data_IF_920660222965
#
_entry.id   IF_920660222965
#
_cell.length_a   1.000
_cell.length_b   1.000
_cell.length_c   1.000
_cell.angle_alpha   90.00
_cell.angle_beta   90.00
_cell.angle_gamma   90.00
#
_symmetry.space_group_name_H-M   'P 1'
#
loop_
_entity.id
_entity.type
_entity.pdbx_description
1 polymer ?
#
# COMPACT_ATOMS: atom_id res chain seq x y z
N UNK A 1 -7.78 26.66 -69.81
CA UNK A 1 -6.98 26.17 -70.28
C UNK A 1 -5.70 26.13 -69.76
N UNK A 2 -4.91 25.51 -68.54
CA UNK A 2 -4.66 25.41 -67.94
C UNK A 2 -4.02 23.96 -67.12
N UNK A 3 -3.36 22.91 -67.52
CA UNK A 3 -2.61 21.59 -66.64
C UNK A 3 -2.01 21.86 -65.52
N UNK A 4 -2.78 21.92 -64.35
CA UNK A 4 -2.13 21.25 -63.19
C UNK A 4 -1.11 19.78 -62.95
N UNK A 5 0.17 19.74 -62.48
CA UNK A 5 0.49 18.45 -62.54
C UNK A 5 -0.26 17.42 -61.42
N UNK A 6 -0.36 16.42 -61.54
CA UNK A 6 -0.29 15.06 -60.58
C UNK A 6 0.99 14.73 -59.71
N UNK A 7 1.29 14.76 -58.57
CA UNK A 7 2.49 14.46 -57.96
C UNK A 7 1.89 13.12 -57.49
N UNK A 8 2.74 11.99 -57.99
CA UNK A 8 2.74 10.67 -57.22
C UNK A 8 3.13 10.54 -55.99
N UNK A 9 2.78 9.80 -54.94
CA UNK A 9 3.19 9.31 -53.64
C UNK A 9 3.73 7.91 -54.30
N UNK A 10 5.14 7.69 -53.71
CA UNK A 10 5.68 6.69 -53.89
C UNK A 10 5.75 5.93 -52.10
N UNK A 11 5.24 4.72 -51.83
CA UNK A 11 5.87 3.93 -50.26
C UNK A 11 7.16 4.12 -49.92
N UNK A 12 7.39 4.95 -49.11
CA UNK A 12 8.55 4.43 -48.17
C UNK A 12 9.34 2.96 -47.94
N UNK A 13 9.69 2.65 -48.52
CA UNK A 13 9.93 0.90 -47.42
C UNK A 13 10.68 1.56 -46.22
N UNK A 14 10.20 1.39 -44.89
CA UNK A 14 10.28 1.48 -43.24
C UNK A 14 11.83 0.83 -43.20
N UNK A 15 12.85 0.92 -43.62
CA UNK A 15 14.59 0.29 -42.97
C UNK A 15 13.91 0.31 -41.74
N UNK A 16 14.05 -1.23 -41.13
CA UNK A 16 14.54 -1.79 -39.48
C UNK A 16 15.40 -0.84 -38.89
N UNK A 17 15.90 -0.25 -38.27
CA UNK A 17 16.84 0.36 -37.83
C UNK A 17 17.91 -0.52 -36.96
N UNK A 18 18.81 -0.66 -37.57
CA UNK A 18 19.87 -1.64 -36.94
C UNK A 18 20.18 -1.32 -35.30
N UNK A 19 19.82 -2.33 -34.48
CA UNK A 19 19.37 -2.44 -33.18
C UNK A 19 21.31 -1.94 -32.55
N UNK A 20 21.40 -1.15 -31.76
CA UNK A 20 22.79 -1.15 -31.32
C UNK A 20 22.91 -2.42 -30.49
N UNK A 21 24.31 -2.90 -30.52
CA UNK A 21 25.08 -3.97 -30.07
C UNK A 21 24.75 -3.39 -28.31
N UNK A 22 25.00 -2.79 -27.76
CA UNK A 22 24.51 -2.20 -26.30
C UNK A 22 23.20 -2.82 -26.27
N UNK A 23 22.29 -2.93 -26.80
CA UNK A 23 20.85 -3.39 -26.63
C UNK A 23 20.52 -4.72 -26.49
N UNK A 24 21.24 -5.48 -27.49
CA UNK A 24 21.24 -6.56 -27.56
C UNK A 24 22.16 -7.49 -26.20
N UNK A 25 23.12 -6.78 -26.09
CA UNK A 25 23.90 -7.36 -24.40
C UNK A 25 23.38 -7.01 -23.63
N UNK A 26 22.58 -5.67 -23.20
CA UNK A 26 21.51 -5.82 -22.33
C UNK A 26 20.28 -6.82 -22.19
N UNK A 27 19.63 -6.94 -23.42
CA UNK A 27 18.85 -7.96 -23.34
C UNK A 27 19.27 -9.36 -23.66
N UNK A 28 20.58 -10.01 -23.82
CA UNK A 28 21.22 -11.47 -23.45
C UNK A 28 21.53 -11.44 -21.78
N UNK A 29 21.78 -10.01 -21.28
CA UNK A 29 22.04 -9.88 -19.89
C UNK A 29 21.01 -10.08 -19.13
N UNK A 30 19.92 -9.17 -19.71
CA UNK A 30 18.47 -9.71 -18.54
C UNK A 30 17.91 -10.93 -18.84
N UNK A 31 18.58 -11.80 -19.75
CA UNK A 31 17.82 -12.88 -19.75
C UNK A 31 18.48 -14.09 -19.00
N UNK A 32 19.69 -13.83 -18.99
CA UNK A 32 20.56 -14.75 -18.67
C UNK A 32 20.22 -14.06 -16.89
N UNK A 33 20.00 -13.20 -16.41
CA UNK A 33 19.57 -12.69 -14.72
C UNK A 33 18.29 -13.37 -14.49
N UNK A 34 17.13 -13.34 -16.25
CA UNK A 34 16.19 -13.85 -16.12
C UNK A 34 15.91 -15.84 -15.39
N UNK A 35 17.31 -16.44 -16.74
CA UNK A 35 17.01 -17.27 -16.68
C UNK A 35 18.38 -18.09 -14.85
N UNK A 36 18.85 -17.78 -15.03
CA UNK A 36 19.24 -17.71 -13.37
C UNK A 36 18.46 -17.69 -12.16
N UNK A 37 17.52 -16.86 -11.84
CA UNK A 37 16.56 -16.64 -11.13
C UNK A 37 15.45 -17.68 -11.53
N UNK A 38 15.27 -18.29 -12.44
CA UNK A 38 14.20 -19.10 -12.62
C UNK A 38 15.10 -20.84 -12.46
N UNK A 39 16.32 -20.71 -12.39
CA UNK A 39 16.96 -22.07 -12.13
C UNK A 39 17.21 -22.08 -10.58
N UNK A 40 17.20 -21.21 -9.80
CA UNK A 40 17.21 -21.07 -8.34
C UNK A 40 16.09 -21.42 -7.89
N UNK A 41 14.83 -21.43 -8.37
CA UNK A 41 13.34 -21.79 -7.50
C UNK A 41 13.04 -23.06 -7.47
N UNK A 42 14.19 -23.67 -7.45
CA UNK A 42 14.02 -25.28 -7.41
C UNK A 42 13.23 -26.15 -6.53
N UNK A 43 12.19 -26.79 -6.60
CA UNK A 43 11.32 -27.29 -5.58
C UNK A 43 11.77 -28.96 -5.16
N UNK A 44 12.03 -29.42 -4.00
CA UNK A 44 11.35 -30.94 -3.57
C UNK A 44 10.37 -30.60 -2.04
N UNK A 45 9.57 -31.45 -1.82
CA UNK A 45 8.82 -31.77 -0.67
C UNK A 45 9.38 -31.78 0.80
N UNK A 46 8.37 -31.64 2.06
CA UNK A 46 7.91 -31.96 3.18
C UNK A 46 6.85 -31.66 3.94
N UNK A 47 6.39 -31.91 4.72
CA UNK A 47 5.39 -31.68 5.64
C UNK A 47 5.85 -31.68 7.20
N UNK A 48 5.51 -30.61 8.34
CA UNK A 48 5.07 -30.86 9.67
C UNK A 48 5.26 -29.85 10.36
N UNK A 49 4.72 -29.51 11.31
CA UNK A 49 4.62 -28.68 12.73
C UNK A 49 4.23 -27.25 12.40
N UNK A 50 2.77 -26.98 12.90
CA UNK A 50 2.10 -26.93 14.42
C UNK A 50 2.79 -25.29 15.24
N UNK A 51 1.38 -24.61 15.23
CA UNK A 51 0.68 -24.04 16.61
C UNK A 51 1.50 -24.18 18.03
N UNK A 52 1.11 -22.52 18.80
CA UNK A 52 0.27 -21.99 19.28
C UNK A 52 0.58 -20.75 19.76
N UNK A 53 -0.44 -19.73 20.14
CA UNK A 53 -0.10 -18.85 20.81
C UNK A 53 -0.06 -18.35 22.23
N UNK A 54 0.27 -17.24 22.41
CA UNK A 54 -0.60 -16.72 24.00
C UNK A 54 -0.48 -14.94 24.17
N UNK A 55 -1.34 -14.64 24.70
CA UNK A 55 -2.26 -13.72 25.52
C UNK A 55 -1.54 -12.09 26.16
N UNK A 56 -1.65 -11.26 26.07
CA UNK A 56 -2.20 -10.31 27.76
C UNK A 56 -2.52 -9.01 26.83
N UNK A 57 -3.24 -8.66 28.67
CA UNK A 57 -4.41 -8.08 28.84
C UNK A 57 -4.70 -6.34 28.45
N UNK A 58 -5.74 -5.98 28.35
CA UNK A 58 -6.38 -4.47 29.13
C UNK A 58 -5.95 -3.21 29.70
N UNK A 59 -6.38 -1.90 29.83
CA UNK A 59 -7.81 -1.40 29.63
C UNK A 59 -7.67 -0.04 29.32
N UNK A 60 -8.07 0.84 28.91
CA UNK A 60 -8.40 2.30 29.58
C UNK A 60 -9.81 2.92 28.93
N UNK A 61 -10.13 3.71 29.41
CA UNK A 61 -11.14 4.98 28.69
C UNK A 61 -10.17 6.08 28.65
N UNK A 62 -10.51 6.80 27.06
CA UNK A 62 -9.56 7.50 26.44
C UNK A 62 -8.52 6.63 25.13
N UNK A 63 -9.04 5.73 25.12
CA UNK A 63 -8.52 4.82 23.46
C UNK A 63 -7.68 5.73 22.22
N UNK A 64 -7.00 5.56 22.00
CA UNK A 64 -6.08 5.94 20.68
C UNK A 64 -6.87 5.09 19.71
N UNK A 65 -7.02 5.65 18.37
CA UNK A 65 -7.28 4.04 17.28
C UNK A 65 -6.98 3.41 17.59
N UNK A 66 -5.47 3.25 17.75
CA UNK A 66 -4.82 1.95 18.11
C UNK A 66 -5.65 0.73 18.92
N UNK A 67 -5.73 1.98 20.26
CA UNK A 67 -6.46 0.76 21.08
C UNK A 67 -7.59 0.53 21.20
N UNK A 68 -8.42 0.98 20.17
CA UNK A 68 -9.71 0.95 20.19
C UNK A 68 -9.97 -0.30 18.73
N UNK A 69 -9.23 -0.33 17.89
CA UNK A 69 -9.01 -1.38 17.36
C UNK A 69 -8.23 -2.33 17.82
N UNK A 70 -7.16 -2.08 18.77
CA UNK A 70 -6.34 -3.34 19.75
C UNK A 70 -7.43 -4.34 20.56
N UNK A 71 -8.38 -4.03 20.45
CA UNK A 71 -9.81 -4.54 21.90
C UNK A 71 -10.28 -5.39 21.33
N UNK A 72 -10.10 -6.79 21.69
CA UNK A 72 -11.10 -8.09 21.09
C UNK A 72 -12.30 -7.22 21.34
N UNK A 73 -13.07 -7.97 20.16
CA UNK A 73 -14.60 -7.48 20.19
C UNK A 73 -14.96 -8.54 21.19
N UNK A 74 -15.53 -8.25 22.59
CA UNK A 74 -15.96 -8.60 23.68
C UNK A 74 -17.22 -9.41 23.87
N UNK A 75 -17.91 -10.40 23.31
CA UNK A 75 -19.22 -10.88 24.14
C UNK A 75 -19.25 -11.35 25.16
N UNK A 76 -19.27 -10.94 25.99
CA UNK A 76 -20.01 -11.69 27.46
C UNK A 76 -18.40 -11.24 28.59
N UNK A 77 -18.38 -10.65 29.06
CA UNK A 77 -18.53 -10.60 30.97
C UNK A 77 -18.29 -9.30 31.49
N UNK A 78 -18.80 -9.27 32.48
CA UNK A 78 -18.84 -8.06 33.45
C UNK A 78 -18.98 -7.84 35.10
N UNK A 79 -17.93 -6.99 35.16
CA UNK A 79 -17.59 -7.22 36.96
C UNK A 79 -15.69 -6.37 36.85
N UNK A 80 -15.50 -6.02 37.49
CA UNK A 80 -15.74 -5.16 38.93
C UNK A 80 -15.00 -3.77 38.84
N UNK A 81 -15.57 -2.98 39.58
CA UNK A 81 -14.78 -1.44 39.75
C UNK A 81 -13.78 -1.61 41.02
N UNK A 82 -12.34 -1.23 40.85
CA UNK A 82 -11.54 -0.63 42.05
C UNK A 82 -10.50 -0.01 41.43
N UNK A 83 -10.94 1.49 42.92
CA UNK A 83 -10.49 2.72 42.61
C UNK A 83 -8.78 3.27 42.48
N UNK A 84 -8.23 3.80 42.01
CA UNK A 84 -6.60 3.77 42.02
C UNK A 84 -5.80 4.66 41.06
N UNK A 85 -5.64 5.80 41.00
CA UNK A 85 -4.55 6.99 40.86
C UNK A 85 -3.78 7.18 39.89
N UNK A 86 -3.58 7.67 38.81
CA UNK A 86 -2.66 7.94 37.65
C UNK A 86 -1.35 8.67 37.99
N UNK A 87 -0.25 7.77 37.04
CA UNK A 87 1.11 8.47 37.16
C UNK A 87 1.51 8.02 35.35
N UNK A 88 1.09 9.27 34.76
CA UNK A 88 1.18 9.21 33.40
C UNK A 88 2.53 9.29 32.68
N UNK A 89 3.45 8.31 33.10
CA UNK A 89 4.72 8.41 32.10
C UNK A 89 4.68 8.14 30.62
N UNK A 90 4.68 8.91 29.85
CA UNK A 90 4.87 8.57 28.47
C UNK A 90 5.35 7.53 28.10
N UNK A 91 5.00 6.03 28.59
CA UNK A 91 5.37 4.63 28.05
C UNK A 91 5.41 4.56 26.41
N UNK A 92 6.50 4.60 25.81
CA UNK A 92 6.59 3.93 24.45
C UNK A 92 5.76 2.91 24.17
N UNK A 93 4.52 2.91 23.76
CA UNK A 93 3.51 2.09 24.29
C UNK A 93 4.00 1.52 22.63
N UNK A 94 4.41 -0.41 22.55
CA UNK A 94 4.93 -0.92 21.45
C UNK A 94 4.07 -0.58 20.81
N UNK A 95 4.15 -0.71 19.10
CA UNK A 95 2.87 -0.41 17.52
C UNK A 95 2.36 -1.90 18.46
N UNK A 96 1.00 -1.61 18.31
CA UNK A 96 -0.31 -2.65 18.23
C UNK A 96 0.12 -3.52 16.55
N UNK A 97 0.34 -4.46 16.53
CA UNK A 97 0.59 -5.31 15.60
C UNK A 97 -0.62 -6.46 15.27
N UNK A 98 -0.79 -6.42 14.08
CA UNK A 98 -2.39 -6.92 13.75
C UNK A 98 -1.75 -8.06 12.23
N UNK A 99 -2.68 -8.96 11.75
CA UNK A 99 -2.69 -9.08 10.12
C UNK A 99 -3.40 -8.18 9.46
N UNK A 100 -3.67 -8.33 8.09
CA UNK A 100 -4.61 -7.53 7.17
C UNK A 100 -6.17 -7.69 7.70
N UNK A 101 -6.48 -9.04 7.37
CA UNK A 101 -7.69 -9.49 7.81
C UNK A 101 -7.98 -8.81 9.06
N UNK A 102 -7.13 -9.18 10.01
CA UNK A 102 -7.93 -8.73 11.64
C UNK A 102 -7.76 -7.21 11.54
N UNK A 103 -7.06 -6.25 11.17
CA UNK A 103 -6.82 -5.12 10.94
C UNK A 103 -8.50 -5.07 10.22
N UNK A 104 -8.73 -5.53 8.76
CA UNK A 104 -9.89 -5.26 8.10
C UNK A 104 -11.40 -5.75 8.93
N UNK A 105 -11.23 -6.87 9.64
CA UNK A 105 -12.09 -7.17 10.16
C UNK A 105 -12.76 -5.93 11.58
N UNK A 106 -11.57 -5.53 12.36
CA UNK A 106 -11.51 -4.45 13.47
C UNK A 106 -12.15 -3.40 12.74
N UNK A 107 -11.78 -3.12 11.84
CA UNK A 107 -12.26 -1.80 11.14
C UNK A 107 -13.52 -1.88 10.54
N UNK A 108 -14.57 -2.70 10.21
CA UNK A 108 -15.82 -3.66 10.05
C UNK A 108 -16.61 -3.55 10.92
N UNK A 109 -15.80 -3.71 12.28
CA UNK A 109 -16.97 -3.98 13.47
C UNK A 109 -17.09 -2.80 14.22
N UNK A 110 -16.38 -1.98 13.70
CA UNK A 110 -16.16 0.05 14.21
C UNK A 110 -17.47 0.48 13.69
N UNK A 111 -17.61 1.37 14.59
CA UNK A 111 -18.74 1.95 14.17
C UNK A 111 -18.72 3.05 13.38
N UNK A 112 -19.61 3.24 12.36
CA UNK A 112 -19.68 4.05 10.97
C UNK A 112 -18.78 5.40 11.19
N UNK A 113 -18.94 6.37 12.42
CA UNK A 113 -17.70 7.47 12.61
C UNK A 113 -16.29 7.12 13.03
N UNK A 114 -16.48 5.90 13.35
CA UNK A 114 -14.41 5.19 13.34
C UNK A 114 -14.19 5.04 11.56
N UNK A 115 -14.87 4.25 11.33
CA UNK A 115 -15.26 4.04 9.70
C UNK A 115 -14.60 4.85 8.61
N UNK A 116 -15.14 5.76 8.02
CA UNK A 116 -15.25 7.31 8.22
C UNK A 116 -14.15 8.13 8.07
N UNK A 117 -13.60 7.48 8.94
CA UNK A 117 -11.97 8.43 9.46
C UNK A 117 -11.21 8.53 8.07
N UNK A 118 -10.45 10.33 7.77
CA UNK A 118 -10.14 10.54 6.68
C UNK A 118 -8.83 9.60 7.06
N UNK A 119 -7.98 9.29 5.80
CA UNK A 119 -7.04 8.60 5.62
C UNK A 119 -6.48 10.21 4.58
N UNK A 120 -4.97 10.64 5.27
CA UNK A 120 -4.72 12.29 5.03
C UNK A 120 -3.94 12.65 4.27
N UNK A 121 -2.75 10.92 4.71
CA UNK A 121 -1.65 10.97 3.60
C UNK A 121 -1.16 9.70 3.48
N UNK A 122 -0.79 9.02 2.21
CA UNK A 122 -0.67 7.62 2.49
C UNK A 122 1.44 7.27 1.69
N UNK A 123 2.23 7.21 2.19
CA UNK A 123 3.75 7.25 1.86
C UNK A 123 4.73 5.98 1.45
N UNK A 124 4.70 5.50 1.05
CA UNK A 124 5.77 4.28 0.19
C UNK A 124 7.09 4.69 0.64
N UNK A 125 7.56 4.03 1.93
CA UNK A 125 9.16 3.51 2.06
C UNK A 125 9.97 2.23 1.82
N UNK A 126 11.11 2.21 1.91
CA UNK A 126 12.02 1.59 1.59
C UNK A 126 13.22 1.60 2.76
N UNK A 127 13.46 0.16 3.51
CA UNK A 127 14.34 -0.29 4.11
C UNK A 127 16.15 -0.44 3.13
N UNK A 128 16.52 0.58 3.47
CA UNK A 128 18.02 0.24 3.02
C UNK A 128 18.46 -1.14 2.77
N UNK A 129 18.61 -1.67 1.83
CA UNK A 129 19.38 -3.56 1.39
C UNK A 129 20.98 -3.21 1.71
N UNK A 130 21.42 -4.21 2.31
CA UNK A 130 22.83 -4.56 2.42
C UNK A 130 23.43 -4.08 0.71
N UNK A 131 24.95 -3.72 1.12
CA UNK A 131 25.66 -3.36 -0.23
C UNK A 131 25.80 -4.07 -1.08
N UNK A 132 24.81 -4.81 -1.92
CA UNK A 132 24.96 -5.56 -3.36
C UNK A 132 24.51 -4.92 -4.46
N UNK A 133 24.52 -5.60 -5.57
CA UNK A 133 24.26 -4.98 -6.89
C UNK A 133 22.21 -5.23 -7.24
N UNK A 134 22.15 -6.05 -6.39
CA UNK A 134 20.80 -5.62 -6.77
C UNK A 134 19.91 -5.31 -5.23
N UNK A 135 20.33 -3.70 -5.26
CA UNK A 135 19.24 -3.21 -4.38
C UNK A 135 17.39 -2.95 -4.21
N UNK A 136 17.68 -4.32 -3.09
CA UNK A 136 16.20 -3.96 -3.30
C UNK A 136 15.84 -3.89 -2.09
N UNK A 137 15.54 -2.72 -1.52
CA UNK A 137 14.71 -2.78 -0.02
C UNK A 137 14.06 -3.77 0.33
N UNK A 138 13.29 -3.92 1.15
CA UNK A 138 11.78 -4.02 1.92
C UNK A 138 11.25 -2.96 1.42
N UNK A 139 10.27 -2.67 1.06
CA UNK A 139 9.03 -2.08 0.86
C UNK A 139 7.61 -1.72 1.69
N UNK A 140 7.28 -1.05 2.18
CA UNK A 140 6.40 -0.70 3.02
C UNK A 140 5.70 0.53 2.96
N UNK A 141 4.52 0.61 3.02
CA UNK A 141 3.51 1.92 2.93
C UNK A 141 2.62 2.39 4.18
N UNK A 142 2.89 3.67 4.85
CA UNK A 142 2.29 4.09 5.69
C UNK A 142 1.14 5.27 5.74
N UNK A 143 -0.01 4.90 6.10
CA UNK A 143 -1.49 5.73 5.74
C UNK A 143 -1.40 6.38 7.55
N UNK A 144 -1.60 7.50 7.22
CA UNK A 144 -2.13 8.45 8.04
C UNK A 144 -3.14 8.71 8.30
N UNK A 145 -4.43 8.18 9.57
CA UNK A 145 -5.79 8.32 9.53
C UNK A 145 -6.25 10.03 10.99
N UNK A 146 -6.54 10.36 10.31
CA UNK A 146 -6.16 11.48 11.25
C UNK A 146 -8.06 11.23 12.16
N UNK A 147 -8.51 11.85 13.31
CA UNK A 147 -9.09 11.40 14.16
C UNK A 147 -9.48 12.77 15.10
N UNK A 148 -10.16 12.98 15.96
CA UNK A 148 -10.08 14.30 16.32
C UNK A 148 -9.64 14.35 18.15
N UNK A 149 -8.18 13.23 17.83
CA UNK A 149 -7.40 13.64 19.16
C UNK A 149 -6.07 13.62 18.60
N UNK A 150 -6.05 13.69 17.48
CA UNK A 150 -4.79 13.63 16.40
C UNK A 150 -4.51 12.81 15.31
N UNK A 151 -3.76 12.96 14.43
CA UNK A 151 -3.36 11.64 14.04
C UNK A 151 -2.55 10.16 14.35
N UNK A 152 -3.38 8.94 13.51
CA UNK A 152 -2.46 7.48 14.32
C UNK A 152 -1.95 6.97 12.46
N UNK A 153 -1.01 6.62 12.92
CA UNK A 153 -0.03 6.22 11.47
C UNK A 153 -0.45 4.27 11.33
N UNK A 154 -0.61 3.93 10.53
CA UNK A 154 -1.02 2.63 9.85
C UNK A 154 0.24 2.08 8.93
N UNK A 155 1.24 1.37 9.15
CA UNK A 155 1.91 0.87 8.61
C UNK A 155 1.98 -0.61 8.21
N UNK A 156 1.75 -1.02 6.41
CA UNK A 156 1.80 -1.86 5.83
C UNK A 156 2.43 -2.96 5.26
N UNK A 157 3.12 -4.07 5.46
CA UNK A 157 4.52 -4.97 5.76
C UNK A 157 3.78 -5.84 4.79
N UNK A 158 4.37 -6.43 3.88
CA UNK A 158 4.35 -7.81 3.97
C UNK A 158 5.87 -8.50 3.92
N UNK A 159 5.93 -9.78 4.60
CA UNK A 159 7.40 -9.88 4.47
C UNK A 159 7.20 -12.02 3.76
N UNK A 160 8.37 -12.49 3.81
CA UNK A 160 8.34 -13.53 3.92
C UNK A 160 8.48 -14.49 4.90
N UNK A 161 7.91 -15.31 5.33
CA UNK A 161 8.24 -16.38 6.28
C UNK A 161 9.59 -16.60 6.01
N UNK A 162 9.96 -16.87 4.97
CA UNK A 162 11.95 -17.19 4.73
C UNK A 162 12.33 -16.17 5.16
N UNK A 163 12.15 -14.85 5.68
CA UNK A 163 13.12 -13.80 5.97
C UNK A 163 13.19 -14.25 7.57
N UNK A 164 12.14 -15.34 8.14
CA UNK A 164 12.84 -15.40 9.68
C UNK A 164 13.80 -16.83 9.63
N UNK A 165 14.78 -16.33 10.64
CA UNK A 165 16.42 -17.23 10.06
C UNK A 165 15.86 -18.96 10.30
N UNK A 166 16.02 -19.56 9.43
CA UNK A 166 16.38 -20.92 9.60
C UNK A 166 15.08 -21.65 8.46
N UNK A 167 14.06 -20.86 7.88
CA UNK A 167 13.26 -21.30 6.81
C UNK A 167 13.87 -21.56 5.20
N UNK A 168 13.53 -22.48 4.86
CA UNK A 168 13.84 -22.64 3.18
C UNK A 168 12.68 -21.96 2.36
N UNK A 169 13.19 -21.26 1.35
CA UNK A 169 12.46 -20.38 0.57
C UNK A 169 11.33 -21.03 -0.06
N UNK A 170 10.10 -20.18 0.12
CA UNK A 170 8.91 -20.43 -0.27
C UNK A 170 7.85 -20.43 1.03
N UNK A 171 8.24 -19.93 2.40
CA UNK A 171 7.48 -19.83 3.58
C UNK A 171 5.99 -18.45 2.79
N UNK A 172 5.07 -18.79 3.80
CA UNK A 172 3.62 -18.29 3.86
C UNK A 172 4.16 -16.69 3.95
N UNK A 173 3.21 -16.05 3.12
CA UNK A 173 3.54 -14.50 3.19
C UNK A 173 2.82 -13.68 4.63
N UNK A 174 3.36 -13.07 5.17
CA UNK A 174 3.01 -12.53 6.12
C UNK A 174 2.50 -11.03 5.82
N UNK A 175 1.35 -11.07 6.03
CA UNK A 175 0.59 -9.04 6.48
C UNK A 175 0.79 -8.83 7.35
N UNK A 176 1.13 -7.65 7.69
CA UNK A 176 1.11 -7.49 9.01
C UNK A 176 0.66 -5.62 8.95
N UNK A 177 -0.40 -5.22 9.58
CA UNK A 177 -0.56 -3.97 9.96
C UNK A 177 0.15 -3.10 11.68
N UNK A 178 0.78 -2.56 11.47
CA UNK A 178 1.50 -1.82 12.44
C UNK A 178 1.13 -0.51 12.66
N UNK A 179 0.53 -0.34 14.12
CA UNK A 179 -0.23 1.19 14.31
C UNK A 179 0.46 1.56 15.25
N UNK A 180 0.67 2.95 15.21
CA UNK A 180 1.03 3.88 16.59
C UNK A 180 0.69 5.49 15.95
N UNK A 181 0.59 6.30 17.11
CA UNK A 181 0.35 7.35 16.98
C UNK A 181 2.02 8.40 16.90
N UNK A 182 2.99 7.93 16.81
CA UNK A 182 4.24 8.06 16.44
C UNK A 182 4.90 7.72 15.16
N UNK A 183 4.97 8.53 13.79
CA UNK A 183 5.53 8.36 12.59
C UNK A 183 6.71 7.87 12.43
N UNK A 184 7.89 8.82 13.70
CA UNK A 184 8.77 8.37 13.70
C UNK A 184 9.09 6.42 14.11
N UNK A 185 8.22 6.10 14.68
CA UNK A 185 8.36 5.16 15.16
C UNK A 185 7.93 3.98 14.16
N UNK A 186 7.52 4.48 13.41
CA UNK A 186 7.40 3.34 11.35
C UNK A 186 8.28 3.66 10.53
N UNK A 187 8.81 4.37 10.63
CA UNK A 187 9.66 5.32 9.42
C UNK A 187 10.77 5.77 9.91
N UNK A 188 11.33 5.25 10.92
CA UNK A 188 12.44 6.03 11.38
C UNK A 188 14.37 4.86 10.25
N UNK A 189 15.20 6.21 10.10
CA UNK A 189 16.30 5.40 9.04
C UNK A 189 15.81 4.67 7.84
N UNK A 190 14.50 5.15 7.23
CA UNK A 190 13.86 4.52 6.23
C UNK A 190 13.82 5.35 5.37
N UNK A 191 13.62 5.28 3.96
CA UNK A 191 13.84 6.38 2.59
C UNK A 191 12.59 6.31 1.98
N UNK A 192 12.02 7.54 2.20
CA UNK A 192 10.38 7.78 1.29
C UNK A 192 11.29 7.46 -0.35
N UNK A 193 10.18 6.66 -0.85
CA UNK A 193 9.75 6.70 -2.18
C UNK A 193 8.68 7.26 -3.05
N UNK A 194 7.60 6.92 -2.16
CA UNK A 194 6.37 8.35 -2.58
C UNK A 194 5.71 8.98 -1.89
N UNK A 195 4.64 9.70 -2.08
CA UNK A 195 3.72 10.02 -1.44
C UNK A 195 2.31 10.79 -2.15
N UNK A 196 1.19 10.87 -1.32
CA UNK A 196 0.62 11.61 -1.72
C UNK A 196 -0.15 12.33 -0.33
N UNK A 197 -0.42 13.07 0.11
CA UNK A 197 -0.86 13.80 1.26
C UNK A 197 -2.12 14.83 0.59
N UNK A 198 -3.25 15.30 1.39
CA UNK A 198 -4.03 16.14 1.35
C UNK A 198 -3.03 17.83 1.31
N UNK A 199 -3.43 18.73 1.57
CA UNK A 199 -2.85 20.07 1.14
C UNK A 199 -3.82 20.69 2.75
N UNK A 200 -3.10 21.21 3.27
CA UNK A 200 -3.61 22.07 4.30
C UNK A 200 -4.68 23.07 4.01
N UNK A 201 -5.72 22.60 5.28
CA UNK A 201 -6.96 23.04 4.72
C UNK A 201 -7.74 22.47 3.89
N UNK A 202 -7.71 21.81 3.19
CA UNK A 202 -8.43 20.86 1.70
C UNK A 202 -9.50 19.94 2.56
N UNK A 203 -11.00 20.00 1.82
CA UNK A 203 -11.60 19.31 2.50
C UNK A 203 -11.63 17.93 2.69
N UNK A 204 -11.56 16.96 3.64
CA UNK A 204 -11.57 15.55 3.60
C UNK A 204 -12.66 14.83 3.23
N UNK A 205 -13.84 15.29 2.92
CA UNK A 205 -14.82 14.74 2.40
C UNK A 205 -15.10 14.05 1.55
N UNK A 206 -14.25 14.16 0.66
CA UNK A 206 -14.19 13.33 -0.74
C UNK A 206 -13.00 12.58 -1.08
N UNK A 207 -12.28 12.89 0.38
CA UNK A 207 -10.78 11.26 0.47
C UNK A 207 -11.34 10.12 0.97
N UNK A 208 -10.27 9.43 0.85
CA UNK A 208 -10.07 7.73 1.49
C UNK A 208 -10.17 7.93 2.69
N UNK A 209 -11.02 6.85 3.04
CA UNK A 209 -11.33 6.64 4.96
C UNK A 209 -11.03 5.25 5.11
N UNK A 210 -10.52 4.70 6.59
CA UNK A 210 -10.50 4.04 6.92
C UNK A 210 -10.76 2.74 6.36
N UNK A 211 -11.89 2.44 6.33
CA UNK A 211 -13.43 1.58 5.87
C UNK A 211 -12.64 1.53 3.99
N UNK A 212 -12.51 2.52 2.89
CA UNK A 212 -11.78 2.42 1.88
C UNK A 212 -10.26 1.63 2.26
N UNK A 213 -9.62 2.20 2.88
CA UNK A 213 -8.22 1.36 3.12
C UNK A 213 -8.25 -0.08 3.53
N UNK A 214 -9.34 -0.62 4.39
CA UNK A 214 -9.49 -1.80 5.11
C UNK A 214 -10.41 -3.09 4.02
N UNK A 215 -10.76 -2.20 2.79
CA UNK A 215 -11.30 -3.13 1.53
C UNK A 215 -10.37 -3.39 1.04
N UNK A 216 -9.54 -2.23 0.55
CA UNK A 216 -8.09 -2.36 0.08
C UNK A 216 -6.95 -3.84 0.40
N UNK A 217 -6.90 -3.43 1.59
CA UNK A 217 -6.17 -4.56 2.19
C UNK A 217 -6.75 -5.83 2.32
N UNK A 218 -8.06 -5.74 2.23
CA UNK A 218 -8.43 -7.41 2.67
C UNK A 218 -8.32 -7.83 0.74
N UNK A 219 -8.69 -7.01 -0.11
CA UNK A 219 -8.92 -7.51 -1.80
C UNK A 219 -6.98 -8.17 -2.03
N UNK A 220 -6.07 -7.32 -1.51
CA UNK A 220 -4.87 -7.46 -1.78
C UNK A 220 -4.54 -9.13 -0.91
N UNK A 221 -4.53 -9.17 0.46
CA UNK A 221 -4.54 -10.51 0.77
C UNK A 221 -5.65 -11.31 0.25
N UNK A 222 -6.68 -11.64 -0.24
CA UNK A 222 -7.82 -12.53 -0.82
C UNK A 222 -6.43 -12.34 -2.65
N UNK A 223 -5.79 -11.34 -3.17
CA UNK A 223 -5.20 -11.87 -4.04
C UNK A 223 -3.91 -12.12 -4.08
N UNK A 224 -3.09 -12.44 -2.90
CA UNK A 224 -2.05 -12.84 -2.54
C UNK A 224 -1.85 -13.84 -3.00
N UNK A 225 -3.05 -15.19 -2.98
CA UNK A 225 -2.85 -16.63 -3.36
C UNK A 225 -2.26 -17.10 -2.27
N UNK A 226 -2.08 -18.68 -3.08
CA UNK A 226 -1.05 -19.76 -2.21
C UNK A 226 0.45 -19.39 -2.16
N UNK A 227 0.72 -19.00 -3.32
CA UNK A 227 2.14 -18.91 -3.93
C UNK A 227 2.73 -17.91 -3.88
N UNK A 228 3.45 -17.46 -2.92
CA UNK A 228 4.39 -16.30 -2.74
C UNK A 228 6.02 -17.22 -3.22
N UNK A 229 6.39 -15.87 -4.37
CA UNK A 229 7.98 -16.01 -4.47
C UNK A 229 8.91 -14.57 -4.45
N UNK A 230 9.79 -14.48 -4.00
CA UNK A 230 10.88 -13.24 -4.06
C UNK A 230 10.44 -12.42 -5.10
N UNK A 231 9.85 -13.14 -6.50
CA UNK A 231 9.77 -12.55 -7.88
C UNK A 231 8.28 -12.25 -8.25
N UNK A 232 7.79 -12.81 -7.38
CA UNK A 232 6.24 -12.81 -7.80
C UNK A 232 5.35 -11.56 -7.22
N UNK A 233 4.37 -11.75 -6.08
CA UNK A 233 3.27 -11.07 -5.54
C UNK A 233 4.14 -11.45 -4.20
N UNK A 234 5.39 -10.00 -4.06
CA UNK A 234 6.11 -9.74 -2.84
C UNK A 234 5.66 -8.41 -2.55
N UNK A 235 6.64 -7.73 -1.14
CA UNK A 235 6.59 -6.20 -0.65
C UNK A 235 6.50 -5.42 -1.93
N UNK A 236 7.62 -5.16 -3.02
CA UNK A 236 6.95 -3.94 -3.96
C UNK A 236 5.68 -4.24 -4.58
N UNK A 237 5.28 -5.72 -5.09
CA UNK A 237 3.99 -5.78 -5.39
C UNK A 237 2.91 -5.61 -4.53
N UNK A 238 2.77 -5.25 -3.12
CA UNK A 238 1.87 -5.03 -1.91
C UNK A 238 2.18 -3.87 -1.86
N UNK A 239 3.10 -3.27 -2.68
CA UNK A 239 3.29 -1.78 -2.38
C UNK A 239 2.90 -0.90 -3.14
N UNK A 240 3.01 -1.37 -4.75
CA UNK A 240 2.29 -1.06 -6.04
C UNK A 240 0.59 -0.98 -5.76
N UNK A 241 0.46 -1.76 -5.10
CA UNK A 241 -1.39 -1.78 -4.99
C UNK A 241 -2.05 -1.13 -4.29
N UNK A 242 -0.98 -1.10 -2.44
CA UNK A 242 -2.03 0.08 -1.91
C UNK A 242 -1.71 1.67 -2.03
N UNK A 243 -0.01 1.68 -3.00
CA UNK A 243 -0.14 3.31 -2.43
C UNK A 243 -0.53 3.70 -4.13
N UNK A 244 -0.39 3.10 -4.94
CA UNK A 244 -0.78 3.56 -6.02
C UNK A 244 -2.09 3.44 -6.49
N UNK A 245 -2.60 2.07 -6.08
CA UNK A 245 -4.35 2.06 -5.86
C UNK A 245 -5.25 3.32 -5.05
N UNK A 246 -3.94 3.36 -4.18
CA UNK A 246 -5.12 4.52 -3.28
C UNK A 246 -4.84 6.10 -4.02
N UNK A 247 -3.51 6.24 -4.52
CA UNK A 247 -3.32 7.34 -5.67
C UNK A 247 -4.26 7.11 -6.61
N UNK A 248 -4.63 6.69 -7.26
CA UNK A 248 -4.66 6.42 -8.70
C UNK A 248 -6.97 6.58 -8.07
N UNK A 249 -7.29 5.93 -7.34
CA UNK A 249 -8.68 5.61 -7.01
C UNK A 249 -9.18 6.87 -6.44
N UNK A 250 -8.65 8.01 -5.42
CA UNK A 250 -8.95 9.50 -4.94
C UNK A 250 -7.99 10.38 -5.61
N UNK A 251 -7.76 10.21 -7.23
CA UNK A 251 -6.90 11.41 -7.56
C UNK A 251 -7.47 12.29 -7.46
N UNK A 252 -8.56 12.81 -7.64
CA UNK A 252 -9.38 14.17 -7.33
C UNK A 252 -8.78 14.77 -6.52
N UNK A 253 -8.64 13.96 -5.29
CA UNK A 253 -8.30 14.44 -3.55
C UNK A 253 -6.95 15.03 -3.38
N UNK A 254 -6.29 14.20 -4.21
CA UNK A 254 -4.79 13.61 -3.49
C UNK A 254 -4.08 15.08 -4.92
N UNK A 255 -4.80 15.38 -5.95
CA UNK A 255 -4.54 16.43 -6.86
C UNK A 255 -4.30 17.86 -6.12
N UNK A 256 -5.10 17.71 -5.32
CA UNK A 256 -5.16 18.79 -4.57
C UNK A 256 -4.16 19.26 -3.53
N UNK A 257 -2.90 18.10 -3.28
CA UNK A 257 -2.49 18.63 -2.18
C UNK A 257 -1.03 18.09 -2.13
N UNK A 258 0.13 18.08 -1.68
CA UNK A 258 1.13 17.51 -2.10
C UNK A 258 1.57 16.26 -2.02
N UNK A 259 2.46 16.00 -3.17
CA UNK A 259 2.31 14.43 -3.93
C UNK A 259 4.20 14.58 -4.37
N UNK A 260 4.76 13.32 -4.11
CA UNK A 260 6.20 13.20 -4.51
C UNK A 260 6.75 11.54 -5.13
N UNK A 261 7.39 11.37 -6.10
CA UNK A 261 8.02 12.71 -6.81
C UNK A 261 7.02 12.99 -7.73
N UNK A 262 6.83 14.88 -7.86
CA UNK A 262 6.07 15.20 -7.83
C UNK A 262 5.66 15.38 -9.64
N UNK A 263 6.30 15.00 -10.53
CA UNK A 263 5.61 14.88 -12.19
C UNK A 263 5.44 13.11 -12.07
N UNK A 264 6.25 12.19 -11.53
CA UNK A 264 5.69 10.96 -11.81
C UNK A 264 4.38 10.54 -10.97
N UNK A 265 4.26 11.23 -9.91
CA UNK A 265 2.65 10.78 -9.68
C UNK A 265 1.78 12.12 -10.07
N UNK A 266 2.25 13.02 -9.91
CA UNK A 266 1.23 13.47 -11.41
C UNK A 266 0.59 13.03 -12.15
N UNK A 267 1.83 12.55 -13.28
CA UNK A 267 1.46 11.19 -14.34
C UNK A 267 0.57 10.36 -13.97
N UNK A 268 0.91 9.26 -12.83
CA UNK A 268 0.22 8.23 -12.66
C UNK A 268 -1.66 8.77 -12.09
N UNK A 269 -1.64 9.45 -11.37
CA UNK A 269 -2.88 10.20 -11.06
C UNK A 269 -3.75 10.68 -11.83
N UNK A 270 -3.13 11.24 -13.18
CA UNK A 270 -3.82 11.42 -14.62
C UNK A 270 -4.06 10.42 -15.54
N UNK A 271 -3.26 9.18 -14.91
CA UNK A 271 -3.04 8.09 -16.02
C UNK A 271 -2.96 7.99 -17.31
N UNK A 272 -1.24 8.83 -17.09
CA UNK A 272 -0.56 9.28 -18.42
C UNK A 272 0.49 7.95 -18.63
N UNK A 273 0.93 7.21 -17.68
CA UNK A 273 1.70 5.77 -17.07
C UNK A 273 0.99 4.73 -16.26
N UNK A 274 1.44 3.70 -16.78
CA UNK A 274 1.52 2.69 -16.23
C UNK A 274 2.14 2.36 -14.74
N UNK A 275 1.52 1.27 -13.77
CA UNK A 275 1.69 1.54 -12.19
C UNK A 275 3.23 0.88 -12.56
N UNK A 276 3.78 0.32 -13.30
CA UNK A 276 5.47 -0.32 -12.95
C UNK A 276 5.82 0.80 -13.31
N UNK A 277 5.87 1.91 -14.57
CA UNK A 277 6.23 2.92 -14.83
C UNK A 277 6.53 3.86 -13.44
N UNK A 278 5.34 4.05 -12.81
CA UNK A 278 5.45 4.78 -11.99
C UNK A 278 6.08 4.25 -10.92
N UNK A 279 5.79 3.02 -10.04
CA UNK A 279 6.89 2.42 -9.47
C UNK A 279 8.34 2.54 -9.36
N UNK A 280 8.75 2.19 -10.85
CA UNK A 280 9.90 2.46 -11.07
C UNK A 280 10.67 3.90 -10.95
N UNK A 281 9.96 4.76 -11.56
CA UNK A 281 10.43 6.39 -11.40
C UNK A 281 10.60 6.62 -10.39
N UNK A 282 9.36 5.88 -8.88
CA UNK A 282 9.65 6.51 -7.38
C UNK A 282 10.60 5.64 -6.91
N UNK A 283 11.49 4.63 -7.67
CA UNK A 283 12.58 3.56 -6.86
C UNK A 283 13.61 4.03 -7.59
N UNK A 284 13.62 4.58 -8.39
CA UNK A 284 15.40 4.46 -9.05
C UNK A 284 15.49 5.66 -9.82
N UNK A 285 16.46 6.45 -8.67
CA UNK A 285 16.66 8.21 -9.19
C UNK A 285 17.78 7.87 -10.28
N UNK A 286 18.44 7.23 -10.91
CA UNK A 286 19.32 7.25 -12.33
C UNK A 286 18.36 6.74 -13.63
N UNK A 287 18.63 7.20 -14.58
CA UNK A 287 18.24 6.51 -15.63
C UNK A 287 18.38 5.19 -16.12
N UNK A 288 18.98 4.72 -16.16
CA UNK A 288 19.43 3.40 -16.31
C UNK A 288 18.80 2.51 -15.39
N UNK A 289 19.27 2.31 -14.10
CA UNK A 289 18.38 1.59 -13.15
C UNK A 289 16.77 1.58 -13.62
N UNK A 290 16.10 2.91 -14.09
CA UNK A 290 14.60 2.55 -14.03
C UNK A 290 14.71 1.86 -15.40
N UNK A 291 15.38 2.15 -16.88
CA UNK A 291 15.34 1.00 -18.08
C UNK A 291 15.68 -0.11 -17.56
N UNK A 292 16.39 -0.93 -16.66
CA UNK A 292 16.95 -2.04 -16.30
C UNK A 292 15.71 -2.38 -15.18
N UNK A 293 15.02 -1.52 -14.49
CA UNK A 293 14.27 -2.37 -13.55
C UNK A 293 12.68 -2.44 -14.45
N UNK A 294 12.48 -1.45 -15.52
CA UNK A 294 11.24 -2.10 -16.16
C UNK A 294 11.34 -3.08 -17.54
N UNK A 295 12.08 -2.79 -17.85
CA UNK A 295 12.54 -4.31 -18.54
C UNK A 295 12.60 -5.44 -17.92
N UNK A 296 13.32 -5.93 -16.88
CA UNK A 296 13.21 -6.88 -16.07
C UNK A 296 12.38 -7.05 -15.65
N UNK A 297 11.64 -6.38 -14.95
CA UNK A 297 10.06 -6.51 -13.89
C UNK A 297 9.15 -6.74 -15.37
N UNK A 298 9.21 -6.55 -16.24
CA UNK A 298 8.45 -6.71 -17.85
C UNK A 298 8.26 -7.96 -17.98
N UNK A 299 9.77 -8.51 -18.20
CA UNK A 299 9.84 -9.98 -18.77
C UNK A 299 9.48 -10.74 -17.80
N UNK A 300 10.26 -10.66 -16.39
CA UNK A 300 9.95 -11.44 -15.68
C UNK A 300 8.61 -12.15 -15.57
N UNK A 301 7.76 -10.43 -15.15
CA UNK A 301 6.30 -10.51 -14.75
C UNK A 301 5.41 -11.41 -16.18
N UNK A 302 5.60 -11.41 -17.51
CA UNK A 302 5.58 -11.98 -18.46
C UNK A 302 5.58 -13.08 -18.62
N UNK A 303 6.42 -14.17 -18.00
CA UNK A 303 6.96 -14.80 -17.96
C UNK A 303 5.95 -15.82 -16.59
N UNK A 304 5.63 -15.18 -16.00
CA UNK A 304 5.07 -15.82 -15.05
C UNK A 304 3.34 -15.91 -15.05
N UNK A 305 2.94 -14.80 -16.05
CA UNK A 305 1.50 -14.93 -16.62
C UNK A 305 1.58 -15.92 -17.63
N UNK A 306 2.51 -15.88 -18.37
CA UNK A 306 2.24 -16.86 -19.37
C UNK A 306 2.56 -18.47 -18.58
N UNK A 307 3.40 -18.75 -18.02
CA UNK A 307 3.03 -20.14 -17.40
C UNK A 307 2.02 -20.32 -16.36
N UNK A 308 1.58 -19.25 -15.66
CA UNK A 308 0.44 -19.67 -14.85
C UNK A 308 -1.02 -19.35 -15.46
N UNK A 309 -1.22 -19.09 -16.85
CA UNK A 309 -2.25 -18.51 -17.56
C UNK A 309 -3.22 -19.62 -17.34
N UNK A 310 -3.21 -20.50 -16.97
CA UNK A 310 -4.57 -21.76 -16.80
C UNK A 310 -4.91 -21.85 -15.62
N UNK A 311 -4.17 -21.50 -14.17
CA UNK A 311 -4.35 -21.54 -12.97
C UNK A 311 -5.32 -19.97 -12.79
N UNK A 312 -6.40 -20.62 -11.41
CA UNK A 312 -7.27 -19.62 -10.72
C UNK A 312 -6.51 -18.48 -10.56
N UNK A 313 -5.33 -18.64 -9.84
CA UNK A 313 -4.20 -17.72 -8.86
C UNK A 313 -3.32 -17.39 -10.03
N UNK A 314 -3.60 -17.29 -11.56
CA UNK A 314 -2.83 -16.73 -12.50
C UNK A 314 -2.23 -15.20 -12.06
N UNK A 315 -0.64 -15.15 -12.70
CA UNK A 315 -0.26 -13.86 -12.34
C UNK A 315 -0.40 -13.37 -13.83
N UNK A 316 -0.97 -12.12 -13.53
CA UNK A 316 -1.07 -11.03 -14.59
C UNK A 316 -0.31 -9.53 -14.62
N UNK A 317 -0.13 -9.46 -15.94
CA UNK A 317 1.13 -7.80 -15.72
C UNK A 317 0.42 -6.94 -14.75
N UNK A 318 2.03 -5.89 -14.29
CA UNK A 318 1.04 -5.04 -13.15
C UNK A 318 -0.33 -4.54 -13.63
N UNK A 319 0.09 -3.76 -14.82
CA UNK A 319 -0.72 -3.15 -14.85
C UNK A 319 -2.93 -3.35 -15.13
N UNK A 320 -2.37 -5.12 -15.44
CA UNK A 320 -4.02 -5.65 -15.36
C UNK A 320 -4.33 -5.83 -14.18
N UNK A 321 -3.19 -6.66 -13.57
CA UNK A 321 -3.16 -6.29 -11.58
C UNK A 321 -4.18 -5.10 -11.13
N UNK A 322 -3.55 -4.21 -11.17
CA UNK A 322 -3.99 -3.01 -10.95
C UNK A 322 -5.26 -2.78 -11.17
N UNK A 323 -5.62 -3.37 -12.32
CA UNK A 323 -7.15 -2.98 -13.01
C UNK A 323 -8.07 -3.61 -12.27
N UNK A 324 -7.78 -4.95 -11.87
CA UNK A 324 -8.47 -5.92 -11.64
C UNK A 324 -8.77 -5.41 -9.79
N UNK A 325 -7.72 -4.98 -9.12
CA UNK A 325 -7.67 -4.93 -7.69
C UNK A 325 -8.62 -3.55 -7.86
N UNK A 326 -8.36 -2.39 -8.42
CA UNK A 326 -9.25 -1.38 -8.56
C UNK A 326 -10.76 -1.30 -9.01
N UNK A 327 -11.09 -2.71 -10.26
CA UNK A 327 -12.48 -2.67 -10.25
C UNK A 327 -13.32 -3.67 -9.05
N UNK A 328 -12.48 -4.24 -8.30
CA UNK A 328 -12.67 -5.23 -7.18
C UNK A 328 -13.05 -4.00 -6.08
N UNK A 329 -12.51 -3.22 -5.94
CA UNK A 329 -12.82 -2.13 -4.72
C UNK A 329 -13.28 -1.18 -4.80
N UNK A 330 -14.81 -1.51 -4.27
CA UNK A 330 -15.93 -0.70 -4.39
C UNK A 330 -16.78 -1.05 -3.10
N UNK A 331 -17.62 -0.40 -2.32
CA UNK A 331 -18.71 -0.81 -1.46
C UNK A 331 -18.13 -0.46 -0.26
N UNK A 332 -17.16 0.80 -0.26
CA UNK A 332 -16.50 1.02 0.88
C UNK A 332 -17.22 3.04 1.20
N UNK A 333 -16.98 2.77 2.71
CA UNK A 333 -17.79 4.47 3.40
C UNK A 333 -16.68 5.36 2.54
N UNK A 334 -17.12 6.91 2.07
CA UNK A 334 -16.40 7.59 2.53
C UNK A 334 -15.93 8.22 3.29
N UNK A 335 -15.00 9.25 3.41
CA UNK A 335 -14.16 10.17 4.40
C UNK A 335 -15.11 11.15 4.98
N UNK A 336 -15.29 11.36 6.16
CA UNK A 336 -16.20 12.02 6.46
C UNK A 336 -15.34 12.47 8.48
N UNK A 337 -15.75 13.93 8.46
CA UNK A 337 -15.28 14.56 10.14
C UNK A 337 -16.69 14.70 10.35
N UNK A 338 -17.14 13.97 11.50
CA UNK A 338 -18.81 14.48 12.15
C UNK A 338 -17.87 15.16 13.15
N UNK A 339 -17.77 17.07 12.52
CA UNK A 339 -17.57 17.63 13.73
C UNK A 339 -18.80 17.64 14.35
N UNK A 340 -18.53 16.88 15.39
CA UNK A 340 -19.92 17.16 16.58
C UNK A 340 -19.97 19.22 17.13
N UNK A 341 -21.18 19.35 16.35
CA UNK A 341 -21.64 20.47 16.47
C UNK A 341 -21.60 20.45 18.14
N UNK A 342 -21.12 21.51 18.41
CA UNK A 342 -21.09 21.75 20.10
C UNK A 342 -22.48 21.94 20.25
N UNK A 343 -22.94 21.15 21.57
CA UNK A 343 -24.15 20.93 21.92
C UNK A 343 -24.65 22.56 22.35
N UNK A 344 -25.46 23.24 21.87
CA UNK A 344 -25.80 24.50 22.29
C UNK A 344 -25.88 23.98 24.26
N UNK A 345 -25.15 24.98 25.02
CA UNK A 345 -24.98 24.72 26.45
C UNK A 345 -26.56 24.63 26.97
N UNK A 346 -27.47 24.14 27.33
CA UNK A 346 -28.77 23.89 27.76
C UNK A 346 -29.07 25.50 29.14
N UNK A 347 -27.71 25.86 29.32
CA UNK A 347 -27.82 26.94 30.37
C UNK A 347 -27.19 28.41 29.75
N UNK A 348 -27.84 28.71 28.65
CA UNK A 348 -27.84 30.14 28.46
C UNK A 348 -29.49 29.61 28.29
N UNK A 349 -30.15 30.18 29.38
CA UNK A 349 -30.96 30.39 29.70
C UNK A 349 -30.97 32.48 29.45
N UNK A 350 -31.66 32.66 27.96
CA UNK A 350 -31.95 33.60 27.71
C UNK A 350 -33.30 34.09 29.06
N UNK A 351 -32.57 34.72 30.09
CA UNK A 351 -33.27 35.58 30.88
C UNK A 351 -33.95 37.11 29.48
N UNK A 352 -35.35 36.79 29.11
CA UNK A 352 -35.85 37.79 28.51
C UNK A 352 -36.39 39.12 29.90
N UNK A 353 -35.24 39.57 30.33
CA UNK A 353 -35.57 41.18 30.67
C UNK A 353 -36.97 41.64 29.52
N UNK A 354 -38.06 41.88 30.49
CA UNK A 354 -38.97 42.56 30.44
C UNK A 354 -38.78 43.81 30.75
N UNK A 355 -39.00 45.01 29.41
CA UNK A 355 -38.97 46.41 29.93
C UNK A 355 -40.48 46.59 29.01
#
# INVERSE_FOLDING_TARGET
>A
MSILPTSSLSPGSSQLASHSPASLAALIQSSRLAADVLQFAGLPHSAAAARTAANVFDKFKYTSLVVRLAKPSAAGSRQEQSDGTIRAQYVHTRPACFTFSEFAERVRAASTSTRSLPVTSIESYETPSNPGPLRIGHQYVVATVLHPKGPTYARFDMFLASDAPGIAMGGPSLFRVKMSDDKVALTKGRRLLSMVSIGQGASVTTGPSLDALAALVEIIQQRAGREFGLIGRNCAWMNELLMFGMARKFSSHWLRGPYLPEETMRRWMHGEIGVLTATTDCTHPDPVGRWLARTSGSVVRGVHAFVTRDDQDRFLMQDDEMEVVMSAWKGFALARIDIEEPQPDPDDGFESGGM
#
